data_IF_165575401483
#
_entry.id   IF_165575401483
#
_cell.length_a   1.000
_cell.length_b   1.000
_cell.length_c   1.000
_cell.angle_alpha   90.00
_cell.angle_beta   90.00
_cell.angle_gamma   90.00
#
_symmetry.space_group_name_H-M   'P 1'
#
loop_
_entity.id
_entity.type
_entity.pdbx_description
1 polymer ?
#
# COMPACT_ATOMS: atom_id res chain seq x y z
N UNK A 1 18.10 2.22 -16.09
CA UNK A 1 17.61 3.42 -15.76
C UNK A 1 17.96 3.26 -13.68
N UNK A 2 18.55 4.29 -13.27
CA UNK A 2 18.96 4.47 -12.00
C UNK A 2 17.61 3.93 -11.17
N UNK A 3 18.44 3.27 -10.26
CA UNK A 3 17.71 2.68 -9.22
C UNK A 3 16.65 3.63 -8.47
N UNK A 4 17.34 5.23 -8.40
CA UNK A 4 16.56 6.23 -7.94
C UNK A 4 15.65 6.16 -8.54
N UNK A 5 15.24 6.31 -9.75
CA UNK A 5 13.74 6.28 -10.11
C UNK A 5 12.84 5.12 -9.74
N UNK A 6 12.93 3.89 -9.94
CA UNK A 6 12.49 3.06 -9.47
C UNK A 6 12.18 3.69 -7.66
N UNK A 7 12.66 4.00 -6.89
CA UNK A 7 12.47 4.62 -5.47
C UNK A 7 11.73 5.14 -5.45
N UNK A 8 11.73 6.30 -6.18
CA UNK A 8 10.87 7.76 -6.21
C UNK A 8 9.56 7.11 -6.60
N UNK A 9 9.57 6.31 -7.64
CA UNK A 9 8.13 5.35 -8.38
C UNK A 9 7.48 4.70 -6.98
N UNK A 10 8.71 3.89 -6.40
CA UNK A 10 7.57 2.92 -5.71
C UNK A 10 7.17 3.72 -4.37
N UNK A 11 7.92 4.94 -3.79
CA UNK A 11 7.45 6.08 -2.30
C UNK A 11 5.98 6.70 -3.06
N UNK A 12 6.36 7.22 -4.33
CA UNK A 12 4.75 7.35 -4.85
C UNK A 12 3.60 6.72 -4.77
N UNK A 13 3.80 5.60 -5.08
CA UNK A 13 2.96 4.31 -5.35
C UNK A 13 2.23 4.16 -3.99
N UNK A 14 3.47 4.44 -3.00
CA UNK A 14 3.50 4.17 -1.04
C UNK A 14 1.88 5.19 -0.81
N UNK A 15 2.77 6.59 -1.31
CA UNK A 15 1.92 7.80 -0.59
C UNK A 15 0.45 7.78 -1.36
N UNK A 16 0.27 6.86 -2.73
CA UNK A 16 -0.82 6.99 -3.62
C UNK A 16 -1.89 6.02 -2.76
N UNK A 17 -1.39 4.75 -1.94
CA UNK A 17 -1.98 3.64 -1.58
C UNK A 17 -2.65 4.47 -0.16
N UNK A 18 -1.92 5.04 1.39
CA UNK A 18 -2.06 5.68 2.22
C UNK A 18 -3.00 6.48 1.52
N UNK A 19 -2.78 7.44 1.13
CA UNK A 19 -4.23 8.65 0.88
C UNK A 19 -5.31 8.59 0.25
N UNK A 20 -5.41 7.09 -0.45
CA UNK A 20 -6.50 6.66 -0.85
C UNK A 20 -7.31 5.99 -0.09
N UNK A 21 -6.83 5.04 0.80
CA UNK A 21 -7.01 4.42 1.83
C UNK A 21 -7.70 5.26 2.46
N UNK A 22 -6.66 6.76 3.15
CA UNK A 22 -6.88 7.67 4.21
C UNK A 22 -8.46 8.40 3.83
N UNK A 23 -9.09 8.67 2.28
CA UNK A 23 -10.03 8.84 1.98
C UNK A 23 -11.22 8.12 1.56
N UNK A 24 -10.57 6.86 1.54
CA UNK A 24 -12.36 5.87 1.53
C UNK A 24 -12.49 5.23 3.11
N UNK A 25 -11.54 5.18 3.87
CA UNK A 25 -11.90 4.76 5.11
C UNK A 25 -12.54 6.15 6.07
N UNK A 26 -12.18 7.76 6.22
CA UNK A 26 -12.66 8.67 6.43
C UNK A 26 -14.32 8.67 5.87
N UNK A 27 -14.21 8.56 4.72
CA UNK A 27 -15.56 8.26 3.84
C UNK A 27 -16.56 7.48 4.42
N UNK A 28 -15.64 5.71 4.58
CA UNK A 28 -16.35 4.89 4.94
C UNK A 28 -17.11 5.25 7.00
N UNK A 29 -16.50 6.02 7.54
CA UNK A 29 -16.86 6.35 8.24
C UNK A 29 -17.90 7.60 8.82
N UNK A 30 -18.00 9.06 7.82
CA UNK A 30 -19.01 10.29 8.14
C UNK A 30 -19.87 10.00 6.58
N UNK A 31 -19.12 9.84 5.42
CA UNK A 31 -20.33 9.68 4.23
C UNK A 31 -20.51 8.24 3.98
N UNK A 32 -20.90 6.80 4.13
CA UNK A 32 -20.97 6.08 2.98
C UNK A 32 -21.45 5.95 1.65
N UNK A 33 -22.53 6.45 1.71
CA UNK A 33 -23.02 6.72 0.22
C UNK A 33 -22.37 8.13 -0.71
N UNK A 34 -21.67 8.61 -0.05
CA UNK A 34 -20.62 9.18 -0.95
C UNK A 34 -19.76 8.75 -2.31
N UNK A 35 -20.29 8.61 -3.67
CA UNK A 35 -19.88 7.76 -4.84
C UNK A 35 -18.15 8.40 -5.37
N UNK A 36 -18.37 9.76 -5.30
CA UNK A 36 -17.29 10.05 -5.44
C UNK A 36 -16.17 10.45 -5.16
N UNK A 37 -16.01 10.55 -3.42
CA UNK A 37 -14.90 9.80 -2.92
C UNK A 37 -14.61 8.55 -2.74
N UNK A 38 -15.48 7.42 -3.05
CA UNK A 38 -15.52 6.21 -3.25
C UNK A 38 -14.71 5.94 -4.54
N UNK A 39 -15.06 6.70 -5.66
CA UNK A 39 -13.96 6.62 -7.25
C UNK A 39 -12.58 7.08 -7.15
N UNK A 40 -12.53 8.32 -6.45
CA UNK A 40 -11.36 9.09 -6.27
C UNK A 40 -10.06 8.33 -5.31
N UNK A 41 -10.52 7.97 -4.27
CA UNK A 41 -9.78 7.11 -3.32
C UNK A 41 -9.44 5.03 -3.77
N UNK A 42 -10.26 4.90 -4.75
CA UNK A 42 -10.11 3.86 -5.21
C UNK A 42 -9.42 3.91 -6.44
N UNK A 43 -9.12 4.76 -7.69
CA UNK A 43 -8.37 4.78 -8.42
C UNK A 43 -7.18 5.13 -7.58
N UNK A 44 -6.98 6.19 -6.70
CA UNK A 44 -5.36 6.49 -6.21
C UNK A 44 -4.89 5.43 -5.71
N UNK A 45 -5.61 4.93 -4.66
CA UNK A 45 -4.93 3.60 -4.21
C UNK A 45 -4.58 2.39 -5.25
N UNK A 46 -5.73 2.10 -6.29
CA UNK A 46 -5.59 1.05 -7.69
C UNK A 46 -4.43 1.56 -8.00
N UNK A 47 -3.67 3.06 -8.85
CA UNK A 47 -2.78 2.94 -9.13
C UNK A 47 -1.65 2.87 -8.18
N UNK A 48 -1.60 3.79 -7.55
CA UNK A 48 -0.70 3.08 -6.27
C UNK A 48 0.08 2.31 -6.11
N UNK A 49 -0.93 1.10 -6.27
CA UNK A 49 -0.60 -0.41 -5.93
C UNK A 49 0.17 -1.09 -7.20
N UNK A 50 -0.13 -0.49 -8.17
CA UNK A 50 -0.07 -0.77 -9.47
C UNK A 50 2.22 0.00 -9.77
N UNK A 51 1.85 0.90 -9.43
CA UNK A 51 3.21 1.45 -9.30
C UNK A 51 4.32 0.70 -8.06
N UNK A 52 3.45 0.27 -6.64
CA UNK A 52 3.93 -0.09 -5.66
C UNK A 52 5.06 -1.39 -6.40
N UNK A 53 3.86 -2.56 -7.84
CA UNK A 53 4.84 -3.76 -7.55
C UNK A 53 5.78 -3.16 -8.49
N UNK A 54 5.36 -2.49 -9.71
CA UNK A 54 5.94 -2.18 -10.86
C UNK A 54 7.46 -1.65 -10.24
N UNK A 55 7.65 -0.63 -9.37
CA UNK A 55 9.40 -0.05 -8.76
C UNK A 55 9.98 -1.17 -8.19
N UNK A 56 8.82 -1.58 -6.77
CA UNK A 56 9.32 -2.37 -5.87
C UNK A 56 10.67 -3.40 -6.72
N UNK A 57 9.45 -4.31 -7.86
CA UNK A 57 10.70 -5.60 -8.70
C UNK A 57 11.50 -4.87 -9.46
N UNK A 58 11.39 -3.85 -9.78
CA UNK A 58 12.61 -2.68 -10.40
C UNK A 58 13.55 -2.26 -9.31
N UNK A 59 13.14 -1.99 -8.57
CA UNK A 59 14.44 -2.11 -7.59
C UNK A 59 15.05 -3.24 -6.66
N UNK A 60 14.18 -4.65 -6.66
CA UNK A 60 15.12 -6.12 -6.31
C UNK A 60 16.07 -6.01 -7.04
N UNK A 61 15.20 -6.16 -8.86
CA UNK A 61 16.67 -6.39 -10.00
C UNK A 61 17.77 -5.51 -9.75
N UNK A 62 17.26 -3.86 -9.90
CA UNK A 62 18.99 -2.92 -9.98
C UNK A 62 19.40 -3.40 -8.68
N UNK A 63 19.05 -3.23 -7.67
CA UNK A 63 20.10 -3.68 -6.54
C UNK A 63 20.64 -4.90 -6.18
N UNK A 64 20.09 -6.39 -6.74
CA UNK A 64 21.16 -7.78 -7.19
C UNK A 64 20.21 -8.01 -5.81
N UNK A 65 19.21 -8.07 -5.28
CA UNK A 65 18.72 -8.69 -4.28
C UNK A 65 17.97 -9.65 -4.64
N UNK A 66 17.82 -11.05 -3.71
CA UNK A 66 17.06 -12.44 -4.43
C UNK A 66 15.48 -11.68 -4.02
N UNK A 67 14.76 -12.25 -4.99
CA UNK A 67 13.34 -12.21 -4.90
C UNK A 67 12.28 -13.14 -3.62
N UNK A 68 13.24 -13.81 -3.19
CA UNK A 68 13.31 -14.90 -1.95
C UNK A 68 13.39 -14.75 -0.71
N UNK A 69 14.59 -13.16 -0.73
CA UNK A 69 14.75 -12.65 0.36
C UNK A 69 13.56 -12.37 1.89
N UNK A 70 13.39 -13.11 2.80
CA UNK A 70 12.50 -12.80 3.69
C UNK A 70 11.86 -11.60 4.27
N UNK A 71 12.28 -10.60 4.05
CA UNK A 71 11.96 -8.91 4.14
C UNK A 71 11.36 -8.75 2.86
N UNK A 72 11.88 -8.99 1.83
CA UNK A 72 10.94 -8.91 0.42
C UNK A 72 9.56 -9.69 0.16
N UNK A 73 9.85 -10.68 0.71
CA UNK A 73 8.55 -11.80 0.72
C UNK A 73 7.64 -11.37 2.01
N UNK A 74 7.81 -10.82 3.08
CA UNK A 74 6.95 -9.93 4.27
C UNK A 74 6.37 -8.93 3.38
N UNK A 75 6.87 -8.05 2.96
CA UNK A 75 6.80 -6.99 1.68
C UNK A 75 5.75 -7.09 0.59
N UNK A 76 6.08 -8.30 0.06
CA UNK A 76 4.99 -8.53 -1.01
C UNK A 76 4.17 -9.22 -0.30
N UNK A 77 3.58 -9.62 1.01
CA UNK A 77 2.29 -10.13 1.51
C UNK A 77 1.74 -8.93 1.87
N UNK A 78 2.65 -8.17 2.41
CA UNK A 78 1.50 -7.13 2.89
C UNK A 78 1.07 -5.99 1.72
N UNK A 79 1.73 -5.82 0.62
CA UNK A 79 1.28 -5.55 -0.65
C UNK A 79 0.25 -6.22 -1.00
N UNK A 80 0.20 -7.47 -1.09
CA UNK A 80 -1.00 -7.93 -1.39
C UNK A 80 -2.16 -7.64 -0.07
N UNK A 81 -2.11 -7.92 0.97
CA UNK A 81 -3.07 -7.56 1.74
C UNK A 81 -3.54 -5.82 1.69
N UNK A 82 -2.81 -5.34 1.45
CA UNK A 82 -3.15 -3.43 0.80
C UNK A 82 -4.25 -3.90 -0.16
N UNK A 83 -3.71 -4.26 -0.97
CA UNK A 83 -4.43 -4.70 -2.69
C UNK A 83 -6.16 -5.16 -1.77
N UNK A 84 -6.03 -5.75 -1.26
CA UNK A 84 -7.42 -6.91 -0.47
C UNK A 84 -8.10 -5.98 0.36
N UNK A 85 -7.33 -4.73 1.36
CA UNK A 85 -7.88 -4.28 2.12
C UNK A 85 -9.07 -3.24 1.55
N UNK A 86 -8.91 -2.68 -0.05
CA UNK A 86 -10.22 -2.24 -0.29
C UNK A 86 -11.40 -2.40 -0.70
N UNK A 87 -11.21 -3.91 -0.41
CA UNK A 87 -12.74 -4.63 -0.76
C UNK A 87 -13.44 -4.58 0.62
N UNK A 88 -12.55 -4.69 1.63
CA UNK A 88 -13.05 -4.64 3.33
C UNK A 88 -13.46 -3.71 3.80
N UNK A 89 -12.72 -2.21 2.81
CA UNK A 89 -13.12 -0.74 3.42
C UNK A 89 -14.54 -0.39 2.61
N UNK A 90 -14.76 -1.38 1.66
CA UNK A 90 -15.91 -0.24 0.73
C UNK A 90 -16.94 -1.21 1.27
N UNK A 91 -17.45 -2.83 1.35
CA UNK A 91 -18.35 -3.86 1.71
C UNK A 91 -18.21 -3.88 3.26
N UNK A 92 -17.75 -3.17 3.83
CA UNK A 92 -17.54 -3.36 5.95
C UNK A 92 -17.67 -2.39 6.61
N UNK A 93 -18.08 -1.04 6.10
CA UNK A 93 -17.72 0.01 6.81
C UNK A 93 -17.89 0.10 7.93
N UNK A 94 -19.07 -0.12 8.64
CA UNK A 94 -18.61 -0.74 10.28
C UNK A 94 -17.14 -1.28 10.97
N UNK A 95 -16.36 -1.69 10.09
CA UNK A 95 -14.55 -2.33 9.89
C UNK A 95 -13.72 -0.88 9.89
N UNK A 96 -14.25 -0.08 9.81
CA UNK A 96 -13.48 1.53 9.46
C UNK A 96 -11.71 1.78 10.48
N UNK A 97 -12.54 1.64 11.72
CA UNK A 97 -11.53 2.12 12.85
C UNK A 97 -10.90 1.19 12.82
N UNK A 98 -11.32 -0.20 12.89
CA UNK A 98 -10.10 -1.77 12.74
C UNK A 98 -9.46 -1.37 11.69
N UNK A 99 -9.55 -1.09 10.45
CA UNK A 99 -8.99 -1.30 8.83
C UNK A 99 -7.67 -0.21 8.80
N UNK A 100 -8.48 0.87 10.08
CA UNK A 100 -7.26 2.39 9.95
C UNK A 100 -6.20 1.85 10.66
N UNK A 101 -6.34 1.21 11.97
CA UNK A 101 -5.24 0.67 12.39
C UNK A 101 -4.65 -0.48 12.21
N UNK A 102 -5.09 -0.97 10.97
CA UNK A 102 -4.80 -2.20 10.53
C UNK A 102 -3.87 -1.80 9.32
N UNK A 103 -4.04 -0.71 8.71
CA UNK A 103 -3.67 0.06 7.48
C UNK A 103 -2.23 0.80 8.12
N UNK A 104 -2.34 1.35 9.23
CA UNK A 104 -0.88 1.91 10.17
C UNK A 104 -0.02 1.22 10.22
N UNK A 105 -0.32 -0.51 11.05
CA UNK A 105 0.30 -1.00 11.60
C UNK A 105 0.98 -2.29 10.09
N UNK A 106 0.14 -2.21 9.10
CA UNK A 106 0.73 -2.93 7.95
C UNK A 106 1.84 -1.78 7.52
N UNK A 107 1.63 -0.88 7.01
CA UNK A 107 2.78 0.12 6.96
C UNK A 107 4.05 0.33 7.38
N UNK A 108 3.55 0.45 9.03
CA UNK A 108 4.95 0.69 9.89
C UNK A 108 5.87 -0.90 10.10
N UNK A 109 5.35 -2.36 9.36
CA UNK A 109 5.65 -3.37 9.34
C UNK A 109 6.58 -3.26 8.06
N UNK A 110 6.02 -3.16 7.00
CA UNK A 110 6.68 -2.62 5.63
C UNK A 110 7.85 -1.74 5.80
N UNK A 111 7.97 -0.41 6.80
CA UNK A 111 9.37 0.18 6.68
C UNK A 111 9.81 -0.61 7.68
N UNK A 112 9.56 -1.45 8.69
CA UNK A 112 10.41 -2.19 9.68
C UNK A 112 11.11 -3.40 9.21
N UNK A 113 10.60 -3.80 8.32
CA UNK A 113 11.18 -4.54 7.22
C UNK A 113 12.13 -4.21 6.00
N UNK A 114 12.32 -3.23 6.30
CA UNK A 114 13.73 -2.32 5.06
C UNK A 114 14.40 -1.86 5.87
N UNK A 115 14.91 -1.07 7.24
CA UNK A 115 15.65 -0.88 8.30
C UNK A 115 15.93 -1.35 8.93
N UNK A 116 15.15 -2.49 9.68
CA UNK A 116 15.89 -3.77 10.45
C UNK A 116 15.72 -4.99 10.47
N UNK A 117 14.59 -5.59 9.64
CA UNK A 117 14.70 -6.80 9.38
C UNK A 117 15.44 -6.95 7.97
N UNK A 118 16.14 -6.06 7.07
CA UNK A 118 16.83 -6.48 6.46
C UNK A 118 18.18 -7.30 6.51
N UNK A 119 18.68 -7.94 7.49
CA UNK A 119 20.00 -8.52 8.23
C UNK A 119 19.84 -9.89 8.40
#
# INVERSE_FOLDING_TARGET
MNPNFYQVLHLVGILMVFLGYGALLARSMAAPGNVSVRKLGSITSGIGLVLIFIAGFGLISKLGHSFTDTWILVKFVIWLLLGGLIALINRKPQMALLLWWLLLALGALAVIMVYVGRF
#
